data_IF_285278350330
#
_entry.id   IF_285278350330
#
_cell.length_a   1.000
_cell.length_b   1.000
_cell.length_c   1.000
_cell.angle_alpha   90.00
_cell.angle_beta   90.00
_cell.angle_gamma   90.00
#
_symmetry.space_group_name_H-M   'P 1'
#
loop_
_entity.id
_entity.type
_entity.pdbx_description
1 polymer ?
#
# COMPACT_ATOMS: atom_id res chain seq x y z
N UNK A 1 3.24 -7.74 -16.79
CA UNK A 1 1.70 -6.81 -17.41
C UNK A 1 0.76 -6.52 -16.27
N UNK A 2 -0.17 -8.35 -16.41
CA UNK A 2 -1.30 -8.36 -16.03
C UNK A 2 -1.63 -7.74 -14.90
N UNK A 3 -0.66 -7.44 -13.66
CA UNK A 3 -0.36 -6.74 -12.45
C UNK A 3 -1.76 -5.48 -12.59
N UNK A 4 -1.22 -4.86 -13.66
CA UNK A 4 -1.85 -3.42 -13.86
C UNK A 4 -2.93 -3.44 -14.53
N UNK A 5 -3.59 -4.38 -15.47
CA UNK A 5 -4.90 -4.82 -15.79
C UNK A 5 -5.38 -5.06 -14.49
N UNK A 6 -5.68 -5.82 -13.93
CA UNK A 6 -6.18 -6.05 -12.15
C UNK A 6 -6.22 -5.00 -11.98
N UNK A 7 -5.03 -4.08 -11.45
CA UNK A 7 -5.52 -3.11 -10.47
C UNK A 7 -6.35 -2.04 -11.11
N UNK A 8 -6.47 -2.00 -12.30
CA UNK A 8 -7.49 -0.95 -13.08
C UNK A 8 -8.42 -1.29 -13.22
N UNK A 9 -9.21 -2.83 -13.54
CA UNK A 9 -10.28 -3.17 -13.15
C UNK A 9 -10.72 -2.91 -11.95
N UNK A 10 -9.80 -3.51 -10.73
CA UNK A 10 -10.62 -3.51 -9.47
C UNK A 10 -10.49 -2.19 -8.88
N UNK A 11 -9.98 -0.93 -9.53
CA UNK A 11 -9.92 0.65 -9.16
C UNK A 11 -11.66 1.08 -9.94
N UNK A 12 -11.77 0.57 -11.12
CA UNK A 12 -13.17 0.92 -12.09
C UNK A 12 -14.22 -0.09 -11.04
N UNK A 13 -14.02 -1.54 -10.65
CA UNK A 13 -15.14 -1.88 -9.39
C UNK A 13 -15.22 -1.19 -7.89
N UNK A 14 -14.78 -0.60 -7.63
CA UNK A 14 -14.32 -0.02 -6.47
C UNK A 14 -15.35 1.68 -6.58
N UNK A 15 -14.78 2.06 -8.12
CA UNK A 15 -15.45 3.41 -8.50
C UNK A 15 -16.95 3.27 -8.68
N UNK A 16 -17.29 2.47 -9.07
CA UNK A 16 -18.44 1.97 -9.53
C UNK A 16 -19.34 1.86 -8.37
N UNK A 17 -19.02 0.61 -7.64
CA UNK A 17 -19.58 0.51 -6.29
C UNK A 17 -19.88 1.95 -5.30
N UNK A 18 -18.93 2.79 -5.41
CA UNK A 18 -19.14 4.29 -4.62
C UNK A 18 -19.76 4.91 -5.35
N UNK A 19 -19.97 5.25 -6.53
CA UNK A 19 -20.87 5.94 -6.98
C UNK A 19 -22.41 5.40 -7.37
N UNK A 20 -22.35 4.20 -7.08
CA UNK A 20 -23.53 3.31 -7.19
C UNK A 20 -24.62 4.23 -5.52
N UNK A 21 -23.45 3.65 -4.25
CA UNK A 21 -23.88 3.51 -3.63
C UNK A 21 -24.14 5.23 -2.71
N UNK A 22 -23.69 6.27 -3.65
CA UNK A 22 -23.60 7.90 -3.71
C UNK A 22 -25.37 7.91 -4.10
N UNK A 23 -24.95 7.63 -5.52
CA UNK A 23 -26.90 7.98 -5.64
C UNK A 23 -27.72 7.26 -5.06
N UNK A 24 -27.38 5.99 -4.37
CA UNK A 24 -28.72 5.51 -3.57
C UNK A 24 -29.02 6.08 -2.04
N UNK A 25 -27.90 6.72 -1.51
CA UNK A 25 -27.71 7.41 -0.10
C UNK A 25 -27.75 8.86 -0.25
N UNK A 26 -28.29 9.40 -1.49
CA UNK A 26 -28.05 10.99 -1.80
C UNK A 26 -28.95 11.67 -0.67
N UNK A 27 -29.74 11.36 -0.01
CA UNK A 27 -31.09 11.72 0.50
C UNK A 27 -30.42 11.91 1.99
N UNK A 28 -29.26 11.01 2.44
CA UNK A 28 -28.91 11.27 3.84
C UNK A 28 -28.06 11.73 4.03
N UNK A 29 -27.56 12.70 4.73
CA UNK A 29 -26.52 13.62 4.65
C UNK A 29 -24.97 13.27 5.09
N UNK A 30 -25.81 11.89 6.14
CA UNK A 30 -24.55 11.59 6.86
C UNK A 30 -24.11 10.60 6.36
N UNK A 31 -24.98 9.68 5.59
CA UNK A 31 -24.39 8.57 4.42
C UNK A 31 -23.26 9.23 3.69
N UNK A 32 -23.95 10.56 3.10
CA UNK A 32 -23.05 11.03 1.76
C UNK A 32 -21.74 11.51 2.34
N UNK A 33 -21.22 12.37 3.40
CA UNK A 33 -20.30 12.61 3.99
C UNK A 33 -19.66 11.19 4.61
N UNK A 34 -19.93 10.13 4.38
CA UNK A 34 -19.06 8.76 4.98
C UNK A 34 -18.25 8.27 3.89
N UNK A 35 -19.40 8.28 2.47
CA UNK A 35 -19.14 7.76 1.19
C UNK A 35 -18.01 8.49 0.54
N UNK A 36 -17.95 10.16 0.54
CA UNK A 36 -16.89 11.03 0.25
C UNK A 36 -15.81 10.76 0.95
N UNK A 37 -16.13 10.89 2.18
CA UNK A 37 -14.48 10.25 3.23
C UNK A 37 -13.61 8.90 2.41
N UNK A 38 -14.48 8.27 2.58
CA UNK A 38 -14.02 6.80 2.44
C UNK A 38 -13.15 6.61 0.70
N UNK A 39 -14.41 7.70 -0.45
CA UNK A 39 -13.86 8.05 -1.96
C UNK A 39 -12.23 8.74 -1.38
N UNK A 40 -12.35 9.68 -0.43
CA UNK A 40 -11.01 10.36 -0.56
C UNK A 40 -10.26 10.02 -0.22
N UNK A 41 -10.13 9.12 0.46
CA UNK A 41 -9.50 8.05 1.67
C UNK A 41 -8.57 6.94 0.58
N UNK A 42 -9.74 6.62 -0.19
CA UNK A 42 -9.47 5.20 -1.45
C UNK A 42 -8.13 6.12 -2.55
N UNK A 43 -8.77 7.06 -2.81
CA UNK A 43 -8.05 7.65 -3.98
C UNK A 43 -6.36 8.64 -3.35
N UNK A 44 -6.71 9.09 -2.18
CA UNK A 44 -5.15 8.97 -1.36
C UNK A 44 -3.94 7.89 -1.22
N UNK A 45 -5.02 7.09 -1.22
CA UNK A 45 -3.89 5.53 -1.62
C UNK A 45 -3.76 4.92 -2.71
N UNK A 46 -4.43 4.96 -3.45
CA UNK A 46 -4.42 4.67 -4.48
C UNK A 46 -3.27 5.81 -5.79
N UNK A 47 -3.24 7.08 -5.21
CA UNK A 47 -2.03 7.88 -5.24
C UNK A 47 -0.91 7.69 -5.51
N UNK A 48 -0.57 7.48 -4.05
CA UNK A 48 0.30 6.56 -3.03
C UNK A 48 1.16 5.71 -3.73
N UNK A 49 0.26 4.49 -3.98
CA UNK A 49 0.63 3.32 -4.37
C UNK A 49 0.89 3.99 -5.86
N UNK A 50 0.28 4.13 -6.73
CA UNK A 50 0.99 4.58 -8.23
C UNK A 50 2.53 4.89 -8.03
N UNK A 51 2.78 6.23 -7.38
CA UNK A 51 3.72 6.83 -6.57
C UNK A 51 4.78 5.99 -6.48
N UNK A 52 4.46 4.86 -5.77
CA UNK A 52 5.41 3.96 -5.24
C UNK A 52 5.52 3.01 -6.24
N UNK A 53 5.01 2.75 -7.33
CA UNK A 53 5.49 1.80 -8.33
C UNK A 53 6.22 2.29 -9.20
N UNK A 54 5.90 3.68 -9.53
CA UNK A 54 7.36 4.47 -10.24
C UNK A 54 8.31 4.51 -9.84
N UNK A 55 8.30 5.27 -8.53
CA UNK A 55 10.13 4.85 -7.75
C UNK A 55 10.55 3.80 -8.11
N UNK A 56 9.78 2.51 -7.60
CA UNK A 56 10.51 1.30 -7.75
C UNK A 56 10.86 1.02 -9.19
N UNK A 57 10.23 1.50 -10.06
CA UNK A 57 10.77 1.06 -11.36
C UNK A 57 11.81 1.94 -11.97
N UNK A 58 11.61 3.20 -11.68
CA UNK A 58 13.04 3.85 -11.98
C UNK A 58 14.27 3.17 -10.88
N UNK A 59 14.06 3.02 -9.68
CA UNK A 59 15.21 2.43 -9.26
C UNK A 59 15.35 1.06 -9.95
N UNK A 60 14.72 0.46 -10.25
CA UNK A 60 15.28 -0.88 -11.01
C UNK A 60 15.80 -0.08 -12.15
N UNK A 61 15.55 0.43 -13.15
CA UNK A 61 16.09 1.10 -14.35
C UNK A 61 17.34 1.69 -13.87
N UNK A 62 17.39 2.43 -12.89
CA UNK A 62 18.58 3.20 -12.32
C UNK A 62 19.66 1.99 -12.52
N UNK A 63 19.31 0.75 -11.92
CA UNK A 63 19.88 -0.29 -11.16
C UNK A 63 20.79 -1.11 -12.98
N UNK A 64 19.68 -1.45 -13.78
CA UNK A 64 20.04 -1.48 -15.06
C UNK A 64 20.96 -0.84 -15.83
N UNK A 65 20.63 0.53 -15.85
CA UNK A 65 21.64 1.21 -16.52
C UNK A 65 22.73 0.94 -15.99
N UNK A 66 23.47 0.91 -14.58
CA UNK A 66 24.30 1.33 -13.95
C UNK A 66 25.05 0.00 -14.55
N UNK A 67 24.51 -1.75 -14.67
CA UNK A 67 25.17 -2.90 -14.52
C UNK A 67 25.98 -2.74 -16.04
N UNK A 68 25.21 -2.09 -17.06
CA UNK A 68 25.20 -1.99 -18.41
C UNK A 68 26.46 -0.99 -18.80
N UNK A 69 26.33 0.13 -18.02
CA UNK A 69 28.03 1.31 -18.46
C UNK A 69 29.01 0.30 -17.28
N UNK A 70 28.49 -0.24 -16.50
CA UNK A 70 29.81 -1.00 -15.87
C UNK A 70 30.11 -2.41 -16.88
N UNK A 71 29.56 -3.02 -17.62
CA UNK A 71 30.38 -4.00 -18.75
C UNK A 71 30.92 -3.48 -19.80
N UNK A 72 30.40 -2.27 -19.90
CA UNK A 72 31.52 -1.33 -21.18
C UNK A 72 32.71 -0.98 -20.49
N UNK A 73 32.77 -0.02 -19.72
CA UNK A 73 33.97 0.30 -18.82
C UNK A 73 34.88 -0.13 -18.37
N UNK A 74 34.80 -1.71 -17.91
CA UNK A 74 35.67 -2.45 -17.85
C UNK A 74 36.62 -3.22 -18.68
N UNK A 75 36.44 -2.65 -19.53
CA UNK A 75 37.80 -3.46 -21.02
C UNK A 75 38.65 -2.23 -21.17
N UNK A 76 38.37 -1.16 -20.55
CA UNK A 76 39.79 -0.36 -21.47
C UNK A 76 40.62 0.53 -20.37
N UNK A 77 41.22 1.27 -20.83
CA UNK A 77 41.97 2.29 -19.94
C UNK A 77 41.97 3.51 -18.90
N UNK A 78 40.26 3.67 -19.30
CA UNK A 78 39.06 4.37 -18.46
C UNK A 78 38.81 3.90 -16.78
N UNK A 79 39.46 2.92 -16.40
CA UNK A 79 38.76 2.63 -15.07
C UNK A 79 39.15 3.07 -13.71
N UNK A 80 40.48 4.42 -14.38
CA UNK A 80 40.69 5.23 -13.27
C UNK A 80 39.78 6.76 -12.96
N UNK A 81 39.06 7.08 -14.02
CA UNK A 81 38.08 7.97 -14.46
C UNK A 81 37.07 7.32 -14.24
N UNK A 82 36.79 6.23 -14.01
CA UNK A 82 35.02 5.92 -13.55
C UNK A 82 35.25 5.30 -12.15
N UNK A 83 36.49 4.78 -11.30
CA UNK A 83 36.68 5.23 -9.36
C UNK A 83 35.93 6.31 -9.34
N UNK A 84 36.66 7.83 -9.98
CA UNK A 84 36.27 8.83 -9.44
C UNK A 84 34.61 9.12 -10.00
N UNK A 85 34.20 9.08 -10.58
CA UNK A 85 32.74 9.31 -10.80
C UNK A 85 31.98 7.98 -9.95
N UNK A 86 32.22 7.06 -9.79
CA UNK A 86 31.83 5.51 -9.28
C UNK A 86 31.62 6.32 -7.47
N UNK A 87 32.42 7.07 -7.27
CA UNK A 87 32.40 7.36 -5.96
C UNK A 87 31.39 8.25 -5.54
N UNK A 88 31.00 9.27 -6.50
CA UNK A 88 29.55 10.10 -6.67
C UNK A 88 28.15 9.52 -7.00
N UNK A 89 28.46 8.56 -7.61
CA UNK A 89 27.03 7.37 -8.05
C UNK A 89 27.47 6.79 -6.75
N UNK A 90 28.38 6.43 -5.72
CA UNK A 90 27.25 5.20 -4.63
C UNK A 90 27.03 6.13 -3.65
N UNK A 91 27.34 7.68 -3.66
CA UNK A 91 26.95 8.48 -2.48
C UNK A 91 25.19 8.49 -3.32
N UNK A 92 24.80 8.99 -4.54
CA UNK A 92 23.43 9.25 -5.31
C UNK A 92 23.15 8.06 -4.44
N UNK A 93 23.48 6.65 -5.01
CA UNK A 93 22.55 5.63 -4.99
C UNK A 93 22.68 5.22 -3.17
N UNK A 94 22.97 5.07 -2.81
CA UNK A 94 22.98 5.15 -1.18
C UNK A 94 22.21 6.07 -0.79
N UNK A 95 22.08 6.89 -0.50
CA UNK A 95 21.11 8.49 -0.56
C UNK A 95 19.56 7.91 -1.35
N UNK A 96 19.46 7.80 -2.61
CA UNK A 96 18.08 7.55 -2.97
C UNK A 96 17.75 5.99 -2.84
N UNK A 97 18.20 5.04 -2.33
CA UNK A 97 17.80 3.96 -1.70
C UNK A 97 17.09 4.02 -0.40
N UNK A 98 18.00 4.84 1.07
CA UNK A 98 17.57 5.13 1.84
C UNK A 98 16.13 6.10 2.00
N UNK A 99 16.38 7.06 0.69
CA UNK A 99 14.98 7.83 0.45
C UNK A 99 13.46 7.02 0.21
N UNK A 100 14.48 6.04 -0.78
CA UNK A 100 13.14 4.67 -1.16
C UNK A 100 12.41 4.12 -0.16
N UNK A 101 13.51 3.34 0.59
CA UNK A 101 13.05 2.86 2.13
C UNK A 101 12.45 3.35 3.01
N UNK A 102 12.46 4.92 3.21
CA UNK A 102 11.94 6.19 4.43
C UNK A 102 10.63 6.25 3.82
N UNK A 103 10.28 6.25 2.59
CA UNK A 103 9.48 7.00 1.53
C UNK A 103 8.25 5.71 1.46
N UNK A 104 8.53 4.62 1.73
CA UNK A 104 8.07 3.19 1.65
C UNK A 104 7.41 3.54 2.89
N UNK A 105 8.22 2.81 3.82
CA UNK A 105 7.84 3.26 5.87
C UNK A 105 7.35 4.23 6.08
N UNK A 106 7.14 5.85 5.60
CA UNK A 106 5.79 6.48 5.85
C UNK A 106 4.55 5.80 4.93
N UNK A 107 4.80 5.80 3.88
CA UNK A 107 3.52 5.31 3.11
C UNK A 107 2.61 4.23 3.70
N UNK A 108 3.09 3.54 4.15
CA UNK A 108 2.42 2.33 4.95
C UNK A 108 2.20 2.75 6.37
N UNK A 109 2.84 3.26 7.04
CA UNK A 109 2.43 3.97 8.13
C UNK A 109 1.07 5.05 7.83
N UNK A 110 0.42 5.95 7.12
CA UNK A 110 0.03 6.70 6.75
C UNK A 110 -1.56 6.04 6.06
N UNK A 111 -1.00 5.06 5.74
CA UNK A 111 -2.31 4.32 4.62
C UNK A 111 -2.69 3.72 5.26
N UNK A 112 -1.91 3.19 6.63
CA UNK A 112 -2.65 2.32 7.39
C UNK A 112 -3.43 3.36 8.35
N UNK A 113 -2.90 4.01 8.67
CA UNK A 113 -3.90 5.43 9.98
C UNK A 113 -4.96 5.68 9.39
N UNK A 114 -4.62 6.13 8.10
CA UNK A 114 -6.32 6.18 7.40
C UNK A 114 -7.04 5.26 7.68
N UNK A 115 -6.89 4.67 6.66
CA UNK A 115 -8.01 2.97 6.84
C UNK A 115 -8.26 2.49 8.55
N UNK A 116 -7.72 2.70 9.43
CA UNK A 116 -8.01 2.06 10.89
C UNK A 116 -8.68 3.26 11.28
N UNK A 117 -8.59 4.51 11.34
CA UNK A 117 -8.98 5.73 11.90
C UNK A 117 -10.49 6.15 11.21
N UNK A 118 -10.42 5.72 9.54
CA UNK A 118 -12.05 6.30 9.38
C UNK A 118 -12.63 5.46 8.60
N UNK A 119 -11.78 4.07 8.48
CA UNK A 119 -13.16 2.87 7.76
C UNK A 119 -13.53 1.87 8.84
N UNK A 120 -12.64 1.68 9.81
CA UNK A 120 -13.21 0.96 10.64
C UNK A 120 -14.32 1.33 11.75
N UNK A 121 -14.48 2.90 12.03
CA UNK A 121 -15.28 3.39 12.52
C UNK A 121 -16.42 3.76 12.11
N UNK A 122 -16.62 3.76 10.21
CA UNK A 122 -17.46 4.42 9.49
C UNK A 122 -18.30 2.25 9.60
N UNK A 123 -17.35 1.70 9.08
CA UNK A 123 -18.45 0.22 9.58
C UNK A 123 -18.87 -0.04 10.75
N UNK A 124 -18.18 0.33 11.84
CA UNK A 124 -19.72 0.16 13.09
C UNK A 124 -20.19 1.01 13.17
N UNK A 125 -20.50 2.43 13.02
CA UNK A 125 -21.34 2.96 13.08
C UNK A 125 -22.42 2.47 11.96
N UNK A 126 -22.32 2.35 10.57
CA UNK A 126 -23.32 1.69 9.79
C UNK A 126 -23.77 0.17 10.39
N UNK A 127 -22.94 -0.50 10.82
CA UNK A 127 -23.78 -2.25 11.61
C UNK A 127 -24.39 -1.25 12.45
N UNK A 128 -24.50 -0.20 13.48
CA UNK A 128 -24.88 0.02 14.50
C UNK A 128 -26.95 0.74 13.77
N UNK A 129 -26.74 1.46 12.72
CA UNK A 129 -27.62 1.83 12.12
C UNK A 129 -28.52 0.89 11.55
N UNK A 130 -27.62 -0.46 11.20
CA UNK A 130 -28.94 -1.73 11.02
C UNK A 130 -29.33 -2.20 12.00
N UNK A 131 -28.68 -2.20 13.21
CA UNK A 131 -29.07 -2.76 14.69
C UNK A 131 -30.47 -1.84 15.14
N UNK A 132 -30.25 -0.76 15.19
CA UNK A 132 -30.89 0.47 15.78
C UNK A 132 -31.93 1.36 15.32
N UNK A 133 -32.18 1.19 13.90
CA UNK A 133 -32.67 2.49 13.44
C UNK A 133 -33.58 1.65 11.90
N UNK A 134 -33.42 0.64 11.47
CA UNK A 134 -34.26 0.07 10.44
C UNK A 134 -34.97 -0.29 10.46
N UNK A 135 -36.07 0.53 10.26
CA UNK A 135 -37.79 0.50 9.98
C UNK A 135 -38.47 -0.26 8.72
N UNK A 136 -37.99 -0.39 7.89
CA UNK A 136 -38.57 -0.26 6.74
C UNK A 136 -37.38 -1.66 5.88
N UNK A 137 -38.34 -2.57 5.24
CA UNK A 137 -37.27 -3.77 4.35
C UNK A 137 -36.20 -3.11 3.58
N UNK A 138 -36.50 -1.79 2.70
CA UNK A 138 -36.12 -1.57 1.73
C UNK A 138 -34.32 -0.94 2.26
N UNK A 139 -34.20 -0.23 3.42
CA UNK A 139 -33.37 0.64 4.19
C UNK A 139 -32.68 -0.48 4.49
N UNK A 140 -33.40 -1.58 5.42
CA UNK A 140 -32.50 -2.63 5.77
C UNK A 140 -31.41 -3.25 4.56
N UNK A 141 -31.93 -3.26 3.39
CA UNK A 141 -31.43 -3.77 2.03
C UNK A 141 -30.25 -2.79 1.55
N UNK A 142 -30.36 -1.58 1.52
CA UNK A 142 -29.47 -0.08 1.28
C UNK A 142 -28.80 -0.50 2.45
N UNK A 143 -28.85 -0.51 3.91
CA UNK A 143 -27.88 -0.41 4.97
C UNK A 143 -26.82 -1.58 4.66
N UNK A 144 -27.42 -2.80 3.98
CA UNK A 144 -26.89 -4.42 4.12
C UNK A 144 -25.35 -4.14 2.98
N UNK A 145 -26.45 -3.65 1.62
CA UNK A 145 -25.33 -2.94 0.50
C UNK A 145 -24.75 -2.42 0.91
N UNK A 146 -24.38 -1.17 1.74
CA UNK A 146 -23.52 -0.39 1.91
C UNK A 146 -22.46 -1.03 3.00
N UNK A 147 -23.15 -1.76 3.76
CA UNK A 147 -21.55 -2.09 4.77
C UNK A 147 -20.99 -3.56 3.53
N UNK A 148 -21.23 -4.15 3.11
CA UNK A 148 -20.50 -4.50 1.75
C UNK A 148 -20.12 -4.31 1.01
N UNK A 149 -19.98 -2.98 0.58
CA UNK A 149 -18.92 -2.01 -0.33
C UNK A 149 -18.07 -1.76 1.00
N UNK A 150 -18.79 -1.21 1.66
CA UNK A 150 -17.40 -0.82 2.83
C UNK A 150 -16.28 -2.07 3.19
N UNK A 151 -16.81 -3.07 3.35
CA UNK A 151 -15.82 -4.06 3.59
C UNK A 151 -15.12 -4.68 1.73
N UNK A 152 -15.42 -4.47 1.46
CA UNK A 152 -14.97 -4.86 0.05
C UNK A 152 -14.32 -4.08 -0.13
N UNK A 153 -14.05 -2.55 -0.05
CA UNK A 153 -13.09 -1.65 0.00
C UNK A 153 -11.70 -1.69 0.97
N UNK A 154 -12.39 -1.93 2.10
CA UNK A 154 -10.97 -2.74 3.12
C UNK A 154 -10.65 -3.83 2.74
N UNK A 155 -11.00 -4.97 2.25
CA UNK A 155 -10.39 -5.85 1.35
C UNK A 155 -9.55 -5.24 0.62
N UNK A 156 -9.94 -4.23 -0.57
CA UNK A 156 -9.17 -3.89 -1.56
C UNK A 156 -7.84 -3.24 -1.14
N UNK A 157 -8.41 -2.06 -0.51
CA UNK A 157 -7.07 -2.05 0.58
C UNK A 157 -5.69 -2.94 0.69
N UNK A 158 -6.18 -3.80 1.56
CA UNK A 158 -5.54 -4.77 2.44
C UNK A 158 -4.53 -5.90 1.02
N UNK A 159 -5.56 -6.02 0.03
CA UNK A 159 -4.96 -6.79 -1.26
C UNK A 159 -4.09 -5.94 -1.95
N UNK A 160 -4.13 -4.57 -1.77
CA UNK A 160 -2.97 -3.55 -2.57
C UNK A 160 -1.67 -3.20 -1.85
N UNK A 161 -1.85 -3.24 -0.48
CA UNK A 161 -0.59 -3.56 0.36
C UNK A 161 0.02 -4.67 0.29
N UNK A 162 -0.57 -5.95 0.68
CA UNK A 162 -0.08 -7.13 0.25
C UNK A 162 0.34 -6.92 -0.99
N UNK A 163 0.22 -7.15 -2.10
CA UNK A 163 0.53 -6.94 -3.10
C UNK A 163 1.91 -5.84 -3.20
N UNK A 164 2.22 -4.48 -2.77
CA UNK A 164 3.29 -3.99 -3.01
C UNK A 164 4.30 -4.82 -1.57
N UNK A 165 3.71 -5.43 -0.43
CA UNK A 165 4.58 -6.07 0.24
C UNK A 165 5.52 -7.33 -0.62
N UNK A 166 4.62 -7.93 -1.40
CA UNK A 166 5.27 -8.71 -2.14
C UNK A 166 5.84 -8.99 -3.41
N UNK A 167 5.67 -7.62 -4.18
CA UNK A 167 6.36 -6.97 -5.04
C UNK A 167 8.02 -6.46 -4.27
N UNK A 168 7.78 -6.31 -3.18
CA UNK A 168 8.98 -5.43 -2.35
C UNK A 168 10.12 -6.42 -1.98
N UNK A 169 9.35 -7.77 -1.38
CA UNK A 169 10.08 -9.35 -1.34
C UNK A 169 10.31 -10.36 -2.40
N UNK A 170 9.59 -10.04 -3.50
CA UNK A 170 10.24 -10.41 -4.82
C UNK A 170 11.57 -9.62 -5.45
N UNK A 171 11.80 -8.65 -5.29
CA UNK A 171 12.95 -7.35 -5.83
C UNK A 171 13.72 -8.18 -4.80
N UNK A 172 13.62 -8.05 -3.34
CA UNK A 172 14.75 -8.56 -2.53
C UNK A 172 15.15 -10.50 -2.90
N UNK A 173 14.23 -11.73 -3.26
CA UNK A 173 14.63 -12.61 -3.67
C UNK A 173 15.59 -12.37 -4.67
N UNK A 174 14.73 -11.61 -6.28
CA UNK A 174 15.97 -11.74 -7.05
C UNK A 174 17.45 -11.46 -6.94
N UNK A 175 17.40 -10.25 -6.08
CA UNK A 175 18.81 -9.75 -4.93
C UNK A 175 19.31 -10.81 -4.75
N UNK A 176 18.61 -11.42 -3.89
CA UNK A 176 19.62 -12.46 -3.30
C UNK A 176 19.75 -13.64 -3.60
N UNK A 177 19.20 -14.39 -5.09
CA UNK A 177 19.81 -15.14 -6.02
C UNK A 177 20.15 -14.99 -6.66
N UNK A 178 20.65 -13.69 -6.70
CA UNK A 178 21.86 -12.90 -7.86
C UNK A 178 22.86 -13.21 -7.25
N UNK A 179 24.32 -13.41 -8.51
CA UNK A 179 25.49 -13.37 -8.62
C UNK A 179 25.67 -11.89 -7.74
N UNK A 180 25.25 -11.65 -6.22
CA UNK A 180 25.09 -9.88 -6.03
C UNK A 180 26.50 -9.99 -5.42
N UNK A 181 27.73 -11.06 -5.29
CA UNK A 181 28.88 -10.98 -5.08
C UNK A 181 29.72 -10.70 -6.17
N UNK A 182 29.20 -10.77 -7.44
CA UNK A 182 29.72 -10.43 -8.69
C UNK A 182 29.44 -8.77 -9.63
N UNK A 183 28.50 -8.60 -8.98
CA UNK A 183 28.22 -6.95 -8.50
C UNK A 183 28.57 -6.11 -8.12
N UNK A 184 28.96 -5.04 -8.18
CA UNK A 184 29.98 -3.90 -8.04
C UNK A 184 29.62 -3.93 -6.35
N UNK A 185 30.47 -3.50 -5.52
CA UNK A 185 30.55 -3.16 -4.13
C UNK A 185 29.38 -1.86 -3.70
N UNK A 186 28.72 -1.53 -4.92
CA UNK A 186 27.92 -0.48 -5.24
C UNK A 186 26.63 -0.85 -4.98
N UNK A 187 26.13 -2.17 -6.01
CA UNK A 187 24.83 -2.30 -6.03
C UNK A 187 24.94 -3.44 -5.02
N UNK A 188 25.97 -4.04 -4.89
CA UNK A 188 25.76 -4.90 -3.13
C UNK A 188 25.54 -4.41 -1.94
N UNK A 189 25.90 -3.11 -2.35
CA UNK A 189 25.50 -2.20 -0.40
C UNK A 189 24.03 -2.38 -0.63
N UNK A 190 23.70 -1.66 -1.85
CA UNK A 190 22.22 -0.96 -2.00
C UNK A 190 21.51 -2.44 -1.89
N UNK A 191 21.71 -3.27 -2.69
CA UNK A 191 20.82 -4.63 -2.63
C UNK A 191 21.23 -5.08 -1.34
N UNK A 192 22.14 -4.81 -0.25
CA UNK A 192 22.10 -5.41 1.21
C UNK A 192 21.28 -4.61 1.97
N UNK A 193 21.22 -2.73 1.40
CA UNK A 193 20.51 -2.02 2.48
C UNK A 193 18.89 -2.14 2.06
N UNK A 194 18.17 -2.55 0.94
CA UNK A 194 16.98 -2.62 0.76
C UNK A 194 16.65 -3.85 0.94
N UNK A 195 17.41 -4.95 0.83
CA UNK A 195 17.16 -6.33 1.82
C UNK A 195 17.33 -6.20 3.35
N UNK A 196 18.31 -5.52 4.22
CA UNK A 196 18.26 -5.29 5.48
C UNK A 196 17.12 -5.37 5.95
N UNK A 197 16.56 -3.22 4.93
CA UNK A 197 14.97 -2.61 5.41
C UNK A 197 13.80 -3.66 5.11
N UNK A 198 13.83 -4.58 3.98
CA UNK A 198 13.12 -5.13 3.39
C UNK A 198 12.93 -6.49 4.34
N UNK A 199 13.95 -7.03 4.99
CA UNK A 199 14.21 -8.13 5.91
C UNK A 199 13.76 -7.68 7.21
N UNK A 200 13.34 -6.46 7.24
CA UNK A 200 12.31 -5.84 8.52
C UNK A 200 11.11 -6.45 7.63
N UNK A 201 9.94 -8.08 7.78
CA UNK A 201 8.73 -7.85 7.22
C UNK A 201 8.52 -7.36 8.37
N UNK A 202 7.03 -6.62 7.13
CA UNK A 202 5.81 -6.60 8.60
C UNK A 202 6.08 -5.45 9.73
N UNK A 203 6.91 -5.18 9.85
CA UNK A 203 7.96 -4.19 11.45
C UNK A 203 7.93 -2.75 11.45
N UNK A 204 6.91 -2.32 10.18
CA UNK A 204 6.58 -1.02 10.48
C UNK A 204 5.27 -1.31 11.32
N UNK A 205 5.60 -0.82 12.61
CA UNK A 205 4.83 -0.86 13.69
C UNK A 205 4.34 0.81 13.54
N UNK A 206 2.96 0.69 13.15
CA UNK A 206 2.26 1.68 13.69
C UNK A 206 2.03 1.27 15.05
N UNK A 207 2.83 1.93 16.27
CA UNK A 207 3.20 1.62 17.64
C UNK A 207 2.44 0.01 18.16
N UNK A 208 3.26 -0.68 17.95
CA UNK A 208 3.30 -2.28 18.20
C UNK A 208 1.65 -3.28 17.24
N UNK A 209 1.36 -2.26 16.93
CA UNK A 209 -0.27 -2.86 16.47
C UNK A 209 -0.04 -3.20 15.11
N UNK A 210 -0.10 -4.04 14.02
CA UNK A 210 -0.41 -4.86 13.02
C UNK A 210 0.11 -4.31 11.97
N UNK A 211 0.09 -5.31 10.77
CA UNK A 211 0.09 -4.65 9.41
C UNK A 211 -0.93 -4.70 8.39
N UNK A 212 -1.07 -3.79 7.84
CA UNK A 212 -2.31 -4.10 6.85
C UNK A 212 -1.54 -5.00 5.73
N UNK A 213 -2.16 -6.43 5.63
CA UNK A 213 -1.75 -7.64 4.63
C UNK A 213 -3.03 -8.71 5.14
N UNK A 214 -2.87 -9.62 4.36
CA UNK A 214 -4.72 -10.19 3.80
C UNK A 214 -4.47 -11.11 5.33
N UNK A 215 -3.92 -11.73 5.84
CA UNK A 215 -3.40 -11.98 7.15
C UNK A 215 -4.09 -11.41 8.27
N UNK A 216 -3.83 -9.88 8.26
CA UNK A 216 -4.43 -8.92 9.30
C UNK A 216 -5.97 -8.28 8.86
N UNK A 217 -6.23 -8.83 7.45
CA UNK A 217 -7.70 -8.39 7.69
C UNK A 217 -8.97 -8.56 8.46
N UNK A 218 -8.32 -9.74 8.90
CA UNK A 218 -9.79 -10.91 9.60
C UNK A 218 -9.53 -9.94 11.26
N UNK A 219 -8.42 -9.41 11.48
CA UNK A 219 -8.66 -8.81 12.83
C UNK A 219 -8.90 -7.28 12.65
N UNK A 220 -8.54 -6.52 11.59
CA UNK A 220 -9.12 -5.33 11.36
C UNK A 220 -10.73 -5.05 11.50
N UNK A 221 -11.45 -6.64 11.14
CA UNK A 221 -13.11 -7.18 10.89
C UNK A 221 -13.30 -7.02 12.72
N UNK A 222 -12.46 -8.12 13.12
CA UNK A 222 -12.67 -7.96 14.57
C UNK A 222 -12.65 -7.24 15.48
N UNK A 223 -11.93 -5.88 14.92
CA UNK A 223 -11.64 -4.39 15.62
C UNK A 223 -13.08 -3.84 14.97
N UNK A 224 -13.48 -3.63 14.22
CA UNK A 224 -14.80 -3.28 13.83
C UNK A 224 -15.78 -3.36 14.46
N UNK A 225 -15.90 -4.88 14.68
CA UNK A 225 -17.19 -5.47 15.58
C UNK A 225 -16.78 -5.50 17.29
N UNK A 226 -15.74 -5.49 17.63
CA UNK A 226 -15.95 -4.54 18.83
C UNK A 226 -15.55 -3.30 18.70
N UNK A 227 -15.62 -2.40 18.14
CA UNK A 227 -16.13 -0.94 18.09
C UNK A 227 -17.48 -1.06 18.29
N UNK A 228 -18.25 -1.93 17.39
CA UNK A 228 -19.55 -2.00 17.68
C UNK A 228 -20.28 -2.31 19.13
N UNK A 229 -19.62 -3.19 19.57
CA UNK A 229 -20.07 -3.61 20.67
C UNK A 229 -19.85 -2.70 21.80
N UNK A 230 -18.22 -2.20 21.79
CA UNK A 230 -18.38 -0.57 22.64
C UNK A 230 -20.22 0.18 22.43
N UNK A 231 -20.21 0.81 21.03
CA UNK A 231 -21.00 1.82 20.79
C UNK A 231 -22.34 1.17 21.11
N UNK A 232 -23.17 -0.53 21.07
CA UNK A 232 -23.75 -0.38 21.33
C UNK A 232 -24.18 -0.85 23.29
N UNK A 233 -23.14 -1.02 23.74
CA UNK A 233 -23.16 -1.09 25.19
C UNK A 233 -23.25 0.49 25.98
N UNK A 234 -22.49 1.64 25.33
CA UNK A 234 -22.87 2.94 25.87
C UNK A 234 -24.09 3.57 24.96
N UNK A 235 -24.80 3.16 24.16
CA UNK A 235 -26.17 3.34 23.87
C UNK A 235 -27.32 3.03 24.43
#
# INVERSE_FOLDING_TARGET
MVCRTVSIILLIIHLTGQIICFLLNFHDKKAVIEIIMIFLSGLYCLVKYLNNIIHLRTMTKLLESMKENQAVFMKGKEKQILDKHAHNGKLFVHGYSCKFASLLEIMYVWCFGVVIVLCVPAISYSALQLITHSNTTQEVIQLIMFIVIQLLDLFFNCYLSQKLIDESESIQKYINFSDWYKVPINTQKLLILTTLRSQKPSGITAGKMMTLGMENFGAMVKTAVSYLTVLMAVQ
#
